data_IF_465544989591
#
_entry.id   IF_465544989591
#
_cell.length_a   1.000
_cell.length_b   1.000
_cell.length_c   1.000
_cell.angle_alpha   90.00
_cell.angle_beta   90.00
_cell.angle_gamma   90.00
#
_symmetry.space_group_name_H-M   'P 1'
#
loop_
_entity.id
_entity.type
_entity.pdbx_description
1 polymer ?
#
# COMPACT_ATOMS: atom_id res chain seq x y z
N UNK A 1 -15.27 -34.20 -6.92
CA UNK A 1 -15.82 -33.07 -8.02
C UNK A 1 -15.27 -31.72 -6.90
N UNK A 2 -14.39 -31.42 -6.84
CA UNK A 2 -13.92 -30.14 -5.80
C UNK A 2 -14.18 -28.48 -6.64
N UNK A 3 -15.33 -28.45 -5.95
CA UNK A 3 -15.72 -26.86 -6.21
C UNK A 3 -14.63 -26.12 -6.59
N UNK A 4 -14.39 -25.58 -7.79
CA UNK A 4 -13.45 -24.57 -8.39
C UNK A 4 -13.85 -23.34 -7.54
N UNK A 5 -13.31 -23.36 -6.17
CA UNK A 5 -13.88 -21.65 -5.46
C UNK A 5 -13.50 -20.77 -6.71
N UNK A 6 -14.59 -19.85 -6.98
CA UNK A 6 -14.20 -18.68 -7.81
C UNK A 6 -12.61 -18.12 -7.06
N UNK A 7 -12.09 -17.28 -8.22
CA UNK A 7 -10.80 -16.96 -7.85
C UNK A 7 -11.26 -15.64 -6.86
N UNK A 8 -10.24 -16.01 -5.45
CA UNK A 8 -10.28 -14.66 -4.33
C UNK A 8 -9.82 -12.78 -5.13
N UNK A 9 -10.29 -12.89 -4.65
CA UNK A 9 -10.27 -11.32 -5.52
C UNK A 9 -8.99 -10.27 -4.17
N UNK A 10 -8.05 -9.74 -4.27
CA UNK A 10 -7.10 -9.13 -4.27
C UNK A 10 -7.91 -7.44 -3.95
N UNK A 11 -8.04 -6.93 -3.18
CA UNK A 11 -8.14 -5.45 -2.33
C UNK A 11 -7.12 -5.20 -2.22
N UNK A 12 -6.21 -3.96 -3.54
CA UNK A 12 -4.75 -2.92 -3.16
C UNK A 12 -5.34 -1.84 -2.85
N UNK A 13 -5.48 -1.46 -1.39
CA UNK A 13 -5.77 -0.04 -0.72
C UNK A 13 -4.50 0.71 -0.97
N UNK A 14 -4.67 2.19 -1.48
CA UNK A 14 -3.25 2.94 -1.35
C UNK A 14 -3.80 3.79 -0.98
N UNK A 15 -2.92 4.39 0.27
CA UNK A 15 -2.88 6.00 0.68
C UNK A 15 -1.66 6.64 0.19
N UNK A 16 -1.73 7.49 -0.66
CA UNK A 16 -0.87 7.65 -1.87
C UNK A 16 -0.26 9.43 -0.49
N UNK A 17 -0.77 9.55 -0.17
CA UNK A 17 -0.29 10.55 0.64
C UNK A 17 0.64 10.73 1.58
N UNK A 18 -0.13 9.53 2.36
CA UNK A 18 0.92 8.63 3.29
C UNK A 18 2.49 7.94 3.26
N UNK A 19 2.57 7.13 1.60
CA UNK A 19 3.43 7.19 0.89
C UNK A 19 4.41 7.98 0.48
N UNK A 20 3.75 9.47 0.02
CA UNK A 20 4.98 10.54 -0.49
C UNK A 20 4.98 11.24 0.42
N UNK A 21 4.48 11.43 1.52
CA UNK A 21 5.22 12.27 2.70
C UNK A 21 5.96 11.26 3.95
N UNK A 22 5.81 10.11 3.41
CA UNK A 22 6.88 9.37 4.28
C UNK A 22 8.37 9.22 3.39
N UNK A 23 7.98 9.32 1.54
CA UNK A 23 8.76 9.09 0.98
C UNK A 23 9.82 10.46 0.93
N UNK A 24 8.86 11.75 0.65
CA UNK A 24 9.06 13.32 0.80
C UNK A 24 10.08 14.03 2.20
N UNK A 25 9.81 13.45 3.28
CA UNK A 25 9.88 14.03 4.39
C UNK A 25 10.98 12.93 5.38
N UNK A 26 11.11 11.51 5.47
CA UNK A 26 12.06 10.73 5.97
C UNK A 26 12.97 10.48 5.25
N UNK A 27 12.79 10.12 4.15
CA UNK A 27 13.73 9.66 3.31
C UNK A 27 14.64 10.65 1.83
N UNK A 28 14.18 11.23 1.66
CA UNK A 28 14.71 12.45 0.69
C UNK A 28 14.62 13.94 1.46
N UNK A 29 14.32 14.56 2.50
CA UNK A 29 14.28 15.22 2.94
C UNK A 29 13.64 16.63 2.31
N UNK A 30 12.76 15.93 1.60
CA UNK A 30 11.99 17.52 0.84
C UNK A 30 11.36 17.30 -0.02
N UNK A 31 10.64 17.54 -1.19
CA UNK A 31 9.55 16.95 -1.95
C UNK A 31 9.84 16.20 -2.79
N UNK A 32 9.43 14.34 -3.23
CA UNK A 32 10.32 13.88 -4.42
C UNK A 32 10.27 14.30 -5.46
N UNK A 33 11.15 14.02 -6.96
CA UNK A 33 11.21 13.94 -8.03
C UNK A 33 9.81 13.01 -8.48
N UNK A 34 10.07 13.53 -9.89
CA UNK A 34 9.28 12.16 -10.70
C UNK A 34 9.65 11.08 -10.92
N UNK A 35 11.11 11.03 -10.84
CA UNK A 35 11.90 9.67 -10.94
C UNK A 35 12.55 8.92 -9.32
N UNK A 36 11.87 10.13 -8.47
CA UNK A 36 11.97 9.37 -7.19
C UNK A 36 11.04 9.07 -7.13
N UNK A 37 9.60 9.02 -7.67
CA UNK A 37 8.14 8.38 -6.85
C UNK A 37 8.00 7.23 -7.43
N UNK A 38 7.09 6.64 -6.64
CA UNK A 38 6.64 4.86 -7.19
C UNK A 38 6.30 4.66 -8.18
N UNK A 39 6.49 4.08 -9.18
CA UNK A 39 5.97 3.14 -10.26
C UNK A 39 4.90 2.61 -9.77
N UNK A 40 3.58 2.96 -10.03
CA UNK A 40 2.42 2.48 -9.13
C UNK A 40 2.16 1.07 -10.68
N UNK A 41 2.68 1.03 -11.76
CA UNK A 41 2.24 -0.25 -12.37
C UNK A 41 3.43 -1.24 -11.60
N UNK A 42 3.97 -1.11 -11.05
CA UNK A 42 5.40 -1.91 -10.67
C UNK A 42 4.31 -2.93 -9.16
N UNK A 43 3.89 -1.49 -8.98
CA UNK A 43 3.28 -2.03 -7.28
C UNK A 43 1.58 -3.00 -7.84
N UNK A 44 0.91 -2.56 -8.35
CA UNK A 44 0.06 -3.36 -9.27
C UNK A 44 -0.19 -5.10 -9.82
N UNK A 45 1.62 -4.73 -10.56
CA UNK A 45 1.95 -6.07 -10.94
C UNK A 45 2.43 -6.88 -9.77
N UNK A 46 3.35 -6.21 -9.00
CA UNK A 46 3.69 -7.27 -7.95
C UNK A 46 2.27 -7.75 -7.07
N UNK A 47 1.26 -6.56 -6.87
CA UNK A 47 -0.32 -7.05 -5.97
C UNK A 47 -0.77 -8.08 -7.26
N UNK A 48 -0.61 -8.09 -8.34
CA UNK A 48 -1.24 -9.34 -9.27
C UNK A 48 -0.30 -11.10 -8.83
N UNK A 49 0.80 -10.94 -8.10
CA UNK A 49 2.03 -11.85 -8.96
C UNK A 49 1.81 -12.45 -7.09
N UNK A 50 1.59 -11.60 -6.38
CA UNK A 50 2.21 -11.83 -4.81
C UNK A 50 1.08 -13.38 -4.65
N UNK A 51 0.12 -13.15 -4.94
CA UNK A 51 -1.18 -14.23 -4.15
C UNK A 51 -1.40 -14.80 -6.11
N UNK A 52 -1.09 -14.50 -6.79
CA UNK A 52 -1.96 -14.95 -7.67
C UNK A 52 -3.23 -15.31 -8.07
N UNK A 53 -4.10 -13.75 -8.20
CA UNK A 53 -4.80 -13.60 -8.01
C UNK A 53 -5.97 -12.05 -8.90
N UNK A 54 -7.07 -11.96 -8.91
CA UNK A 54 -7.59 -10.77 -9.57
C UNK A 54 -7.28 -9.56 -8.20
N UNK A 55 -7.10 -8.51 -9.48
CA UNK A 55 -6.65 -7.16 -8.31
C UNK A 55 -7.74 -6.24 -8.75
N UNK A 56 -8.41 -6.02 -7.40
CA UNK A 56 -8.96 -4.54 -7.80
C UNK A 56 -8.44 -3.70 -7.06
N UNK A 57 -7.65 -2.59 -7.64
CA UNK A 57 -6.33 -1.69 -7.19
C UNK A 57 -7.41 -0.32 -6.75
N UNK A 58 -7.50 0.37 -5.53
CA UNK A 58 -7.97 1.71 -4.87
C UNK A 58 -6.75 2.55 -4.88
N UNK A 59 -7.18 3.91 -5.26
CA UNK A 59 -6.17 4.55 -4.62
C UNK A 59 -7.10 5.88 -4.54
N UNK A 60 -6.82 6.45 -2.99
CA UNK A 60 -7.68 7.56 -2.51
C UNK A 60 -6.92 8.65 -2.07
N UNK A 61 -7.82 9.51 -2.51
CA UNK A 61 -6.77 10.53 -2.84
C UNK A 61 -8.48 11.81 -2.16
N UNK A 62 -7.61 12.87 -1.15
CA UNK A 62 -8.01 13.79 -1.06
C UNK A 62 -8.92 14.87 -2.11
N UNK A 63 -10.38 15.42 -1.82
CA UNK A 63 -10.82 16.04 -2.82
C UNK A 63 -10.90 16.98 -2.30
N UNK A 64 -11.41 17.32 -0.67
CA UNK A 64 -12.03 18.29 0.04
C UNK A 64 -12.03 20.12 -0.70
N UNK A 65 -10.54 20.39 -0.68
CA UNK A 65 -10.30 21.61 -1.87
C UNK A 65 -11.08 21.57 -2.83
N UNK A 66 -11.76 20.72 -3.80
CA UNK A 66 -12.26 20.90 -4.41
C UNK A 66 -11.65 20.79 -6.10
N UNK A 67 -10.25 20.69 -5.71
CA UNK A 67 -9.28 20.33 -7.27
C UNK A 67 -9.03 18.78 -6.96
N UNK A 68 -8.51 18.18 -7.95
CA UNK A 68 -7.90 17.06 -8.27
C UNK A 68 -6.78 17.35 -9.29
N UNK A 69 -5.38 16.39 -8.96
CA UNK A 69 -4.39 16.55 -9.85
C UNK A 69 -4.57 15.57 -11.43
N UNK A 70 -5.46 16.27 -12.50
CA UNK A 70 -6.01 15.43 -13.35
C UNK A 70 -5.52 14.68 -13.89
N UNK A 71 -3.87 15.35 -14.41
CA UNK A 71 -3.00 14.28 -14.81
C UNK A 71 -2.46 12.93 -14.07
N UNK A 72 -2.33 13.08 -13.03
CA UNK A 72 -1.85 11.99 -12.07
C UNK A 72 -3.34 10.68 -12.00
N UNK A 73 -4.83 11.12 -11.58
CA UNK A 73 -5.96 10.67 -11.99
C UNK A 73 -5.98 9.82 -13.35
N UNK A 74 -5.69 10.59 -14.10
CA UNK A 74 -5.46 9.95 -15.80
C UNK A 74 -4.59 9.07 -16.01
N UNK A 75 -3.32 8.82 -15.55
CA UNK A 75 -2.25 8.41 -15.22
C UNK A 75 -2.44 6.91 -14.31
N UNK A 76 -3.20 6.99 -13.33
CA UNK A 76 -3.70 6.26 -12.48
C UNK A 76 -4.64 5.43 -13.33
N UNK A 77 -5.44 5.68 -13.91
CA UNK A 77 -6.58 5.07 -14.81
C UNK A 77 -5.97 4.49 -15.73
N UNK A 78 -4.62 4.95 -16.43
CA UNK A 78 -3.84 4.54 -17.35
C UNK A 78 -3.23 3.02 -17.10
N UNK A 79 -2.77 3.00 -16.13
CA UNK A 79 -2.40 2.20 -15.00
C UNK A 79 -3.50 0.96 -15.02
N UNK A 80 -4.57 1.26 -14.35
CA UNK A 80 -5.22 0.26 -14.14
C UNK A 80 -6.29 0.51 -12.81
N UNK A 81 -5.92 1.76 -12.56
CA UNK A 81 -6.17 1.93 -10.70
C UNK A 81 -7.44 2.71 -11.07
N UNK A 82 -8.52 2.37 -9.59
CA UNK A 82 -9.44 2.75 -9.52
C UNK A 82 -9.54 4.25 -8.50
N UNK A 83 -9.34 5.34 -9.01
CA UNK A 83 -8.87 6.36 -8.21
C UNK A 83 -10.41 7.04 -7.29
N UNK A 84 -10.00 7.37 -6.04
CA UNK A 84 -11.26 7.07 -4.85
C UNK A 84 -10.88 8.37 -4.32
N UNK A 85 -11.52 9.69 -5.02
CA UNK A 85 -11.36 10.87 -4.85
C UNK A 85 -12.62 11.23 -3.58
N UNK A 86 -12.57 11.08 -2.35
CA UNK A 86 -13.22 11.70 -1.14
C UNK A 86 -12.83 13.25 -0.75
N UNK A 87 -14.01 13.72 -0.17
CA UNK A 87 -14.50 15.02 0.36
C UNK A 87 -14.79 14.87 1.67
N UNK A 88 -14.80 15.64 2.52
CA UNK A 88 -15.43 15.95 3.67
C UNK A 88 -14.99 17.44 4.35
N UNK A 89 -15.43 17.85 5.58
CA UNK A 89 -14.67 19.11 6.21
C UNK A 89 -13.54 18.89 6.65
N UNK A 90 -12.93 20.39 6.82
CA UNK A 90 -11.40 20.43 7.36
C UNK A 90 -10.56 19.56 8.53
N UNK A 91 -11.22 19.39 9.21
CA UNK A 91 -10.61 18.34 10.41
C UNK A 91 -10.89 16.96 9.80
N UNK A 92 -11.71 16.43 8.99
CA UNK A 92 -11.80 15.29 8.42
C UNK A 92 -10.76 14.61 7.90
N UNK A 93 -9.95 13.59 8.27
CA UNK A 93 -8.62 12.99 7.70
C UNK A 93 -9.55 11.93 6.18
N UNK A 94 -10.36 12.45 5.32
CA UNK A 94 -11.29 11.78 4.32
C UNK A 94 -10.42 10.49 3.90
N UNK A 95 -9.06 10.73 3.69
CA UNK A 95 -8.37 9.35 3.18
C UNK A 95 -8.36 8.34 4.00
N UNK A 96 -7.84 8.91 5.54
CA UNK A 96 -8.08 7.64 5.90
C UNK A 96 -9.12 6.75 6.39
N UNK A 97 -10.11 7.52 6.78
CA UNK A 97 -11.80 7.29 6.92
C UNK A 97 -12.23 6.53 5.91
N UNK A 98 -11.92 6.85 4.25
CA UNK A 98 -11.95 5.99 3.10
C UNK A 98 -11.61 4.74 3.21
N UNK A 99 -10.27 4.70 3.56
CA UNK A 99 -9.67 2.86 3.64
C UNK A 99 -10.32 2.06 4.96
N UNK A 100 -10.52 2.88 5.99
CA UNK A 100 -11.22 2.13 7.02
C UNK A 100 -12.41 1.32 6.91
N UNK A 101 -13.14 2.39 6.46
CA UNK A 101 -14.52 2.18 5.87
C UNK A 101 -14.75 1.26 4.92
N UNK A 102 -13.44 0.98 3.61
CA UNK A 102 -13.34 0.02 2.69
C UNK A 102 -12.92 -1.06 3.64
N UNK A 103 -11.60 -1.10 4.16
CA UNK A 103 -11.09 -2.72 5.07
C UNK A 103 -12.22 -3.05 6.11
N UNK A 104 -13.09 -2.55 6.27
CA UNK A 104 -14.58 -2.85 7.51
C UNK A 104 -15.19 -3.72 6.13
N UNK A 105 -15.75 -2.77 5.15
CA UNK A 105 -16.83 -3.52 4.27
C UNK A 105 -15.92 -4.62 3.74
N UNK A 106 -14.69 -5.05 3.32
CA UNK A 106 -13.47 -6.31 2.97
C UNK A 106 -13.62 -6.87 3.85
N UNK A 107 -14.13 -6.91 5.37
CA UNK A 107 -13.76 -7.45 6.60
C UNK A 107 -15.30 -8.48 6.19
N UNK A 108 -16.40 -7.74 6.09
CA UNK A 108 -17.87 -8.79 5.67
C UNK A 108 -18.44 -9.18 4.70
N UNK A 109 -17.65 -8.95 3.51
CA UNK A 109 -17.55 -9.41 1.91
C UNK A 109 -16.70 -10.55 1.63
N UNK A 110 -15.50 -10.65 2.16
CA UNK A 110 -14.23 -11.45 2.01
C UNK A 110 -13.71 -10.72 1.22
N UNK A 111 -12.52 -11.52 0.72
CA UNK A 111 -11.37 -10.79 0.00
C UNK A 111 -9.92 -10.38 0.58
N UNK A 112 -8.94 -10.89 -0.13
CA UNK A 112 -7.59 -11.05 0.72
C UNK A 112 -7.06 -9.24 0.35
N UNK A 113 -6.06 -8.33 1.11
CA UNK A 113 -5.86 -6.69 1.04
C UNK A 113 -4.33 -7.00 1.37
N UNK A 114 -4.06 -5.97 -0.01
CA UNK A 114 -2.94 -5.18 0.26
C UNK A 114 -3.22 -4.25 0.49
N UNK A 115 -2.64 -3.18 1.98
CA UNK A 115 -3.06 -2.00 1.96
C UNK A 115 -0.93 -1.29 1.95
N UNK A 116 -1.06 -0.34 0.91
CA UNK A 116 0.08 0.41 1.27
C UNK A 116 -0.39 1.76 1.91
N UNK A 117 0.60 1.97 2.80
CA UNK A 117 0.67 2.65 4.22
C UNK A 117 1.80 2.77 4.88
N UNK A 118 2.29 3.38 5.94
CA UNK A 118 2.73 3.25 6.98
C UNK A 118 1.91 3.70 8.25
N UNK A 119 0.65 3.87 8.54
CA UNK A 119 -0.11 4.50 9.27
C UNK A 119 -0.13 3.63 10.12
N UNK A 120 -0.05 3.66 11.34
CA UNK A 120 -0.67 2.52 12.76
C UNK A 120 -2.23 2.85 12.91
N UNK A 121 -2.71 3.64 12.04
CA UNK A 121 -4.24 4.14 12.72
C UNK A 121 -5.15 3.03 11.98
N UNK A 122 -4.47 2.40 10.75
CA UNK A 122 -5.10 1.09 10.38
C UNK A 122 -4.99 0.19 11.14
N UNK A 123 -4.07 -0.34 12.21
CA UNK A 123 -3.92 -1.67 12.92
C UNK A 123 -5.76 -2.17 13.36
N UNK A 124 -6.28 -1.61 14.12
CA UNK A 124 -7.46 -1.91 14.26
C UNK A 124 -8.22 -2.92 13.20
N UNK A 125 -8.95 -2.25 12.10
CA UNK A 125 -9.09 -2.85 10.64
C UNK A 125 -7.94 -3.72 10.31
N UNK A 126 -6.94 -3.92 10.32
CA UNK A 126 -5.94 -5.03 9.60
C UNK A 126 -5.96 -5.81 10.45
N UNK A 127 -5.96 -6.13 11.88
CA UNK A 127 -6.40 -6.79 13.05
C UNK A 127 -7.77 -7.57 12.65
N UNK A 128 -8.75 -7.06 12.31
CA UNK A 128 -10.01 -7.89 12.42
C UNK A 128 -9.83 -9.13 10.83
N UNK A 129 -8.89 -8.37 9.92
CA UNK A 129 -8.95 -9.09 8.54
C UNK A 129 -7.51 -10.48 9.27
N UNK A 130 -6.34 -9.81 9.74
CA UNK A 130 -5.86 -11.11 10.13
C UNK A 130 -5.97 -12.25 11.24
N UNK A 131 -7.21 -11.90 11.87
CA UNK A 131 -7.44 -12.65 12.49
C UNK A 131 -8.37 -13.89 11.45
N UNK A 132 -8.76 -13.42 10.71
CA UNK A 132 -9.42 -14.78 9.62
C UNK A 132 -8.81 -15.47 8.50
N UNK A 133 -8.28 -16.78 9.24
CA UNK A 133 -7.12 -17.62 8.98
C UNK A 133 -7.24 -18.06 7.54
N UNK A 134 -8.29 -17.51 6.79
CA UNK A 134 -8.65 -18.04 5.60
C UNK A 134 -8.11 -16.43 4.33
N UNK A 135 -7.80 -15.50 4.76
CA UNK A 135 -7.42 -13.87 4.29
C UNK A 135 -6.16 -13.91 4.30
N UNK A 136 -5.38 -13.86 3.29
CA UNK A 136 -4.64 -13.12 3.33
C UNK A 136 -4.26 -11.70 3.15
N UNK A 137 -2.99 -11.13 4.41
CA UNK A 137 -3.62 -9.18 4.43
C UNK A 137 -2.21 -9.09 4.27
N UNK A 138 -1.32 -8.11 3.89
CA UNK A 138 -0.35 -7.45 3.32
C UNK A 138 0.04 -6.14 3.14
N UNK A 139 0.92 -5.79 3.94
CA UNK A 139 1.38 -4.65 3.93
C UNK A 139 2.13 -4.47 3.12
N UNK A 140 2.28 -3.07 1.89
CA UNK A 140 3.08 -2.38 1.12
C UNK A 140 3.56 -1.34 2.02
N UNK A 141 5.05 -1.57 2.28
CA UNK A 141 5.82 0.17 2.81
C UNK A 141 7.04 0.03 2.93
N UNK A 142 7.86 1.11 3.40
CA UNK A 142 9.06 0.90 3.96
C UNK A 142 9.72 0.55 5.29
N UNK A 143 9.79 -0.61 5.37
CA UNK A 143 9.80 -1.42 6.46
C UNK A 143 10.13 -0.23 7.70
N UNK A 144 11.27 -0.31 7.88
CA UNK A 144 11.91 1.23 8.62
C UNK A 144 11.00 2.27 9.26
N UNK A 145 10.04 2.52 8.65
CA UNK A 145 8.91 3.38 9.14
C UNK A 145 7.61 3.26 9.15
N UNK A 146 7.53 1.80 9.17
CA UNK A 146 5.88 0.59 9.80
C UNK A 146 5.85 1.23 11.29
N UNK A 147 4.86 1.24 11.69
CA UNK A 147 4.51 1.69 12.88
C UNK A 147 4.36 0.66 14.31
N UNK A 148 4.70 1.01 15.03
CA UNK A 148 4.71 -0.59 16.34
C UNK A 148 3.65 -1.44 16.30
N UNK A 149 2.21 -0.64 16.01
CA UNK A 149 1.22 -0.96 16.13
C UNK A 149 0.75 -2.11 14.78
N UNK A 150 1.10 -1.93 13.68
CA UNK A 150 1.23 -2.87 12.26
C UNK A 150 2.35 -3.50 12.67
N UNK A 151 3.72 -3.37 12.88
CA UNK A 151 4.59 -4.33 13.22
C UNK A 151 4.11 -5.59 14.08
N UNK A 152 3.26 -5.21 15.34
CA UNK A 152 3.02 -6.13 16.30
C UNK A 152 2.20 -7.51 15.48
N UNK A 153 1.67 -6.79 14.43
CA UNK A 153 0.28 -7.57 13.38
C UNK A 153 1.38 -8.87 12.75
N UNK A 154 2.66 -8.73 12.61
CA UNK A 154 3.43 -9.72 11.84
C UNK A 154 3.42 -10.79 12.02
N UNK A 155 3.76 -11.10 13.75
CA UNK A 155 3.67 -12.54 14.34
C UNK A 155 2.23 -12.92 14.10
N UNK A 156 1.32 -12.40 13.86
CA UNK A 156 0.18 -13.09 13.43
C UNK A 156 -0.31 -13.36 12.24
N UNK A 157 -0.01 -13.05 11.22
CA UNK A 157 -0.06 -13.10 9.84
C UNK A 157 -0.17 -12.40 8.96
N UNK A 158 0.06 -10.82 9.23
CA UNK A 158 0.08 -9.84 8.33
C UNK A 158 1.96 -10.01 7.58
N UNK A 159 1.36 -10.03 6.54
CA UNK A 159 2.58 -9.98 5.46
C UNK A 159 3.13 -8.85 4.79
N UNK A 160 4.33 -8.83 5.13
CA UNK A 160 4.81 -7.14 4.82
C UNK A 160 6.21 -7.41 3.42
N UNK A 161 5.92 -6.17 2.49
CA UNK A 161 6.30 -6.25 1.31
C UNK A 161 7.01 -4.94 1.73
N UNK A 162 8.59 -4.55 0.76
CA UNK A 162 9.35 -3.60 0.79
C UNK A 162 8.82 -2.70 -0.44
N UNK A 163 8.66 -1.82 -0.04
CA UNK A 163 7.95 -0.90 -1.56
C UNK A 163 9.66 -0.77 -2.83
N UNK A 164 10.66 -0.91 -2.39
CA UNK A 164 11.83 -0.69 -2.96
C UNK A 164 12.27 -2.38 -3.78
N UNK A 165 12.76 -3.19 -2.45
CA UNK A 165 13.20 -4.59 -2.33
C UNK A 165 12.49 -5.17 -2.89
N UNK A 166 11.23 -5.74 -2.39
CA UNK A 166 10.60 -6.59 -3.34
C UNK A 166 9.63 -6.06 -3.97
N UNK A 167 8.94 -4.95 -3.90
CA UNK A 167 7.96 -4.26 -5.22
C UNK A 167 8.91 -3.68 -6.62
N UNK A 168 10.02 -3.11 -6.14
CA UNK A 168 11.00 -2.65 -6.95
C UNK A 168 10.07 -1.53 -7.72
N UNK A 169 9.49 -0.60 -6.68
CA UNK A 169 8.59 -0.02 -7.05
C UNK A 169 9.41 1.90 -7.73
N UNK A 170 10.69 1.68 -7.81
CA UNK A 170 11.17 2.75 -7.71
C UNK A 170 12.51 2.66 -8.74
N UNK A 171 12.61 3.52 -9.81
CA UNK A 171 13.65 3.85 -10.97
C UNK A 171 15.04 4.17 -10.29
N UNK A 172 15.27 4.66 -9.36
CA UNK A 172 16.44 5.32 -8.62
C UNK A 172 16.65 4.11 -7.24
N UNK A 173 17.94 3.90 -6.52
CA UNK A 173 17.65 3.60 -5.49
C UNK A 173 17.92 4.78 -4.30
N UNK A 174 17.01 4.56 -3.06
CA UNK A 174 16.73 5.38 -2.59
C UNK A 174 17.77 5.49 -1.35
N UNK A 175 18.25 7.29 -0.68
CA UNK A 175 18.36 7.07 0.47
C UNK A 175 18.68 6.89 1.81
N UNK A 176 17.87 5.59 1.82
CA UNK A 176 17.62 5.09 2.83
C UNK A 176 18.40 4.44 4.05
N UNK A 177 17.74 4.19 5.12
CA UNK A 177 18.99 3.63 6.37
C UNK A 177 18.10 2.42 6.51
N UNK A 178 18.50 1.09 6.26
CA UNK A 178 17.39 0.14 6.90
C UNK A 178 18.30 -0.98 7.07
N UNK A 179 17.81 -1.93 7.98
CA UNK A 179 17.91 -2.93 8.06
C UNK A 179 17.38 -3.78 7.10
N UNK A 180 19.33 -5.02 6.49
CA UNK A 180 19.21 -5.81 5.68
C UNK A 180 19.56 -7.17 6.25
N UNK A 181 18.52 -8.02 5.54
CA UNK A 181 18.93 -9.12 6.06
C UNK A 181 20.21 -9.79 5.15
N UNK A 182 20.76 -10.36 6.71
CA UNK A 182 22.03 -11.07 5.26
C UNK A 182 22.06 -12.15 3.84
N UNK A 183 20.95 -12.30 3.84
CA UNK A 183 20.53 -13.32 3.00
C UNK A 183 19.97 -12.18 1.62
N UNK A 184 19.49 -11.07 1.93
CA UNK A 184 19.29 -10.25 0.91
C UNK A 184 20.37 -9.30 0.63
N UNK A 185 21.52 -9.46 1.55
CA UNK A 185 22.71 -8.30 0.89
C UNK A 185 23.16 -8.50 -0.47
N UNK A 186 23.23 -7.49 -1.07
CA UNK A 186 23.90 -7.46 -2.49
C UNK A 186 24.89 -6.28 -2.23
N UNK A 187 26.33 -6.65 -2.05
CA UNK A 187 27.41 -5.92 -1.79
C UNK A 187 27.42 -4.55 -3.12
N UNK A 188 27.05 -5.50 -4.41
CA UNK A 188 27.33 -4.73 -5.58
C UNK A 188 26.62 -3.31 -5.80
N UNK A 189 25.27 -3.53 -5.05
CA UNK A 189 24.60 -1.69 -4.76
C UNK A 189 25.08 -1.20 -3.78
N UNK A 190 26.58 -1.20 -3.17
CA UNK A 190 26.93 -0.05 -2.72
C UNK A 190 28.44 -0.21 -3.13
N UNK A 191 28.83 -0.14 -4.47
CA UNK A 191 30.19 0.09 -5.09
C UNK A 191 29.93 0.74 -6.37
#
# INVERSE_FOLDING_TARGET
MTTEAAPRTTYLLVDGENIDATLGSSILGGRPTPEQRPRWERVLTFAQQTWNQPVKALFFLNASNGNLPMSFVQALLAIGFQPIPLSGESYEKVVDIGIKRTLEAIHGRGGDVLLASHDGDFAPELEQLVDDEDRRVGLLAFREFTSTQLSALVGRGLETFDLEGDVAAFNVQLPRLRIIPLDEFDPLRYL
#
